data_IF_323966015177
#
_entry.id   IF_323966015177
#
_cell.length_a   1.000
_cell.length_b   1.000
_cell.length_c   1.000
_cell.angle_alpha   90.00
_cell.angle_beta   90.00
_cell.angle_gamma   90.00
#
_symmetry.space_group_name_H-M   'P 1'
#
loop_
_entity.id
_entity.type
_entity.pdbx_description
1 polymer ?
#
# COMPACT_ATOMS: atom_id res chain seq x y z
N UNK A 1 7.54 -6.86 -7.61
CA UNK A 1 6.25 -7.16 -6.97
C UNK A 1 6.73 -8.19 -5.86
N UNK A 2 6.75 -7.15 -5.00
CA UNK A 2 6.87 -7.81 -2.89
C UNK A 2 5.58 -8.79 -2.66
N UNK A 3 5.78 -9.95 -3.13
CA UNK A 3 5.05 -11.08 -2.73
C UNK A 3 4.45 -10.54 -1.45
N UNK A 4 3.50 -10.66 -0.79
CA UNK A 4 2.39 -10.60 0.54
C UNK A 4 2.21 -11.80 0.32
N UNK A 5 3.27 -12.37 1.19
CA UNK A 5 3.44 -13.59 1.92
C UNK A 5 2.01 -13.76 2.98
N UNK A 6 2.00 -12.55 3.47
CA UNK A 6 0.71 -12.63 4.57
C UNK A 6 -0.12 -11.50 4.25
N UNK A 7 -1.29 -12.06 4.54
CA UNK A 7 -2.85 -11.74 4.13
C UNK A 7 -4.23 -12.02 5.42
N UNK A 8 -5.04 -11.17 5.69
CA UNK A 8 -6.46 -11.77 6.14
C UNK A 8 -6.81 -12.02 4.99
N UNK A 9 -8.07 -12.80 5.34
CA UNK A 9 -8.91 -13.11 3.93
C UNK A 9 -8.46 -14.40 3.42
N UNK A 10 -8.29 -14.62 2.05
CA UNK A 10 -7.82 -15.67 0.76
C UNK A 10 -7.87 -17.08 1.23
N UNK A 11 -9.27 -17.24 1.68
CA UNK A 11 -9.47 -18.29 2.06
C UNK A 11 -9.10 -19.76 1.34
N UNK A 12 -9.16 -19.80 -0.11
CA UNK A 12 -8.65 -20.60 -1.25
C UNK A 12 -6.98 -21.12 -0.91
N UNK A 13 -5.96 -20.08 -0.56
CA UNK A 13 -4.38 -19.85 0.00
C UNK A 13 -4.66 -20.52 0.93
N UNK A 14 -5.38 -20.61 2.45
CA UNK A 14 -5.38 -20.87 3.44
C UNK A 14 -6.33 -22.28 3.86
N UNK A 15 -7.11 -22.65 3.65
CA UNK A 15 -8.43 -23.90 4.08
C UNK A 15 -8.90 -24.78 2.28
N UNK A 16 -8.65 -26.10 2.33
CA UNK A 16 -8.81 -26.76 1.85
C UNK A 16 -10.63 -26.71 1.10
N UNK A 17 -11.29 -26.57 1.97
CA UNK A 17 -12.63 -25.91 1.89
C UNK A 17 -13.06 -24.87 1.39
N UNK A 18 -12.28 -24.27 1.40
CA UNK A 18 -12.71 -22.73 0.20
C UNK A 18 -12.09 -23.00 -1.28
N UNK A 19 -11.70 -24.30 -1.66
CA UNK A 19 -11.08 -24.46 -2.73
C UNK A 19 -12.22 -24.50 -3.48
N UNK A 20 -12.72 -23.61 -4.89
CA UNK A 20 -13.40 -23.54 -5.78
C UNK A 20 -13.40 -24.81 -6.56
N UNK A 21 -14.68 -25.25 -7.85
CA UNK A 21 -14.63 -25.95 -8.40
C UNK A 21 -13.41 -25.76 -9.61
N UNK A 22 -12.43 -26.87 -10.13
CA UNK A 22 -11.91 -26.34 -11.22
C UNK A 22 -12.62 -26.20 -12.44
N UNK A 23 -13.67 -26.13 -12.25
CA UNK A 23 -14.70 -25.33 -14.03
C UNK A 23 -14.98 -23.91 -13.59
N UNK A 24 -14.16 -23.12 -14.49
CA UNK A 24 -14.22 -21.32 -14.38
C UNK A 24 -15.73 -20.69 -14.62
N UNK A 25 -16.43 -21.47 -15.12
CA UNK A 25 -18.09 -20.99 -15.16
C UNK A 25 -18.68 -21.27 -13.78
N UNK A 26 -18.23 -22.16 -13.03
CA UNK A 26 -18.52 -22.45 -11.77
C UNK A 26 -18.38 -21.44 -10.91
N UNK A 27 -18.46 -20.11 -11.25
CA UNK A 27 -18.58 -19.20 -9.53
C UNK A 27 -18.43 -19.34 -8.32
N UNK A 28 -19.06 -20.57 -8.08
CA UNK A 28 -19.57 -21.20 -6.41
C UNK A 28 -17.92 -21.42 -5.81
N UNK A 29 -17.56 -20.73 -4.55
CA UNK A 29 -16.75 -20.59 -3.75
C UNK A 29 -15.45 -20.61 -4.07
N UNK A 30 -15.26 -19.37 -4.93
CA UNK A 30 -14.22 -19.01 -5.03
C UNK A 30 -12.90 -19.23 -5.91
N UNK A 31 -11.78 -18.65 -5.86
CA UNK A 31 -10.54 -19.49 -6.43
C UNK A 31 -10.39 -21.15 -6.63
N UNK A 32 -10.21 -21.87 -7.65
CA UNK A 32 -9.73 -23.14 -7.53
C UNK A 32 -8.29 -22.64 -7.84
N UNK A 33 -7.69 -23.36 -7.44
CA UNK A 33 -6.33 -23.77 -7.50
C UNK A 33 -6.13 -25.22 -7.43
N UNK A 34 -5.23 -25.42 -8.58
CA UNK A 34 -4.80 -26.47 -9.15
C UNK A 34 -3.75 -27.55 -8.25
N UNK A 35 -3.90 -28.86 -8.60
CA UNK A 35 -2.83 -29.69 -7.94
C UNK A 35 -1.27 -29.61 -8.28
N UNK A 36 -0.34 -29.87 -7.62
CA UNK A 36 -0.51 -29.56 -6.31
C UNK A 36 -1.02 -28.96 -5.20
N UNK A 37 -2.00 -29.53 -4.50
CA UNK A 37 -2.43 -27.99 -3.74
C UNK A 37 -2.47 -28.51 -1.97
N UNK A 38 -1.70 -28.22 -1.25
CA UNK A 38 -1.37 -28.20 -0.20
C UNK A 38 -1.09 -27.06 0.64
N UNK A 39 -2.75 -26.13 0.74
CA UNK A 39 -2.39 -24.93 1.87
C UNK A 39 -2.02 -25.32 3.14
N UNK A 40 -1.49 -24.64 3.87
CA UNK A 40 -1.18 -22.91 3.82
C UNK A 40 -0.55 -22.19 2.88
N UNK A 41 -1.19 -21.70 2.44
CA UNK A 41 0.48 -20.60 1.18
C UNK A 41 0.41 -19.48 1.83
N UNK A 42 -0.41 -18.84 2.52
CA UNK A 42 -0.71 -17.48 3.02
C UNK A 42 -0.87 -17.29 4.27
N UNK A 43 -0.42 -16.51 5.19
CA UNK A 43 -0.46 -16.51 6.83
C UNK A 43 -1.18 -15.62 7.05
N UNK A 44 -2.26 -15.56 8.38
CA UNK A 44 -2.88 -14.05 8.73
C UNK A 44 -1.95 -13.73 9.70
N UNK A 45 -0.73 -14.51 10.40
CA UNK A 45 -0.06 -13.74 11.42
C UNK A 45 0.79 -12.39 11.06
N UNK A 46 0.67 -11.79 11.82
CA UNK A 46 1.77 -10.35 11.18
C UNK A 46 3.22 -10.96 12.03
N UNK A 47 4.12 -9.68 11.89
CA UNK A 47 5.40 -9.85 12.09
C UNK A 47 5.44 -8.94 13.17
N UNK A 48 5.78 -8.83 14.62
CA UNK A 48 5.31 -7.90 15.69
C UNK A 48 6.86 -7.12 16.07
N UNK A 49 7.13 -6.04 15.98
CA UNK A 49 7.99 -5.09 15.83
C UNK A 49 8.05 -4.22 17.17
N UNK A 50 8.64 -4.09 18.52
CA UNK A 50 8.85 -3.14 19.61
C UNK A 50 10.06 -2.22 19.51
N UNK A 51 9.44 -0.67 19.62
CA UNK A 51 10.14 0.24 19.57
C UNK A 51 10.19 1.34 20.87
N UNK A 52 10.59 1.44 21.75
CA UNK A 52 10.70 2.69 22.49
C UNK A 52 10.86 3.69 22.36
N UNK A 53 9.97 4.70 21.85
CA UNK A 53 9.93 6.14 21.46
C UNK A 53 10.64 7.42 22.95
N UNK A 54 11.75 7.46 21.82
CA UNK A 54 12.83 8.49 22.63
C UNK A 54 12.29 9.71 21.88
N UNK A 55 12.93 10.86 22.85
CA UNK A 55 13.25 12.41 22.43
C UNK A 55 13.58 12.87 21.02
N UNK A 56 14.84 11.53 20.70
CA UNK A 56 15.17 11.74 18.83
C UNK A 56 14.24 11.08 17.92
N UNK A 57 13.28 10.76 18.24
CA UNK A 57 12.11 9.93 17.40
C UNK A 57 11.34 10.89 17.28
N UNK A 58 10.89 11.72 15.65
CA UNK A 58 9.91 12.80 15.33
C UNK A 58 8.49 12.35 15.10
N UNK A 59 8.96 11.49 14.65
CA UNK A 59 7.66 11.11 14.08
C UNK A 59 7.15 9.40 13.65
N UNK A 60 5.70 9.05 13.06
CA UNK A 60 6.14 7.31 12.31
C UNK A 60 5.35 8.19 11.56
N UNK A 61 5.39 6.91 9.44
CA UNK A 61 5.02 7.47 8.53
C UNK A 61 4.60 5.36 8.66
N UNK A 62 2.92 5.80 8.45
CA UNK A 62 2.28 4.68 7.82
C UNK A 62 1.71 4.73 6.57
N UNK A 63 2.02 3.94 5.47
CA UNK A 63 1.62 3.71 4.36
C UNK A 63 1.49 3.18 3.67
N UNK A 64 -0.03 2.86 2.92
CA UNK A 64 -0.31 1.10 2.09
C UNK A 64 1.44 1.70 0.91
N UNK A 65 1.40 0.58 0.18
CA UNK A 65 2.60 -0.03 -1.02
C UNK A 65 2.38 1.32 -2.11
N UNK A 66 1.05 1.90 -2.40
CA UNK A 66 0.49 2.57 -3.00
C UNK A 66 1.66 4.08 -2.60
N UNK A 67 2.23 4.40 -1.00
CA UNK A 67 3.27 5.12 -1.20
C UNK A 67 4.50 4.93 -1.07
N UNK A 68 5.19 3.44 -1.13
CA UNK A 68 6.06 2.62 -0.66
C UNK A 68 6.88 2.48 -2.82
N UNK A 69 5.57 2.02 -3.51
CA UNK A 69 5.87 2.13 -5.20
C UNK A 69 6.31 3.55 -5.28
N UNK A 70 6.37 4.48 -4.81
CA UNK A 70 6.99 5.79 -5.86
C UNK A 70 7.77 6.52 -4.58
N UNK A 71 7.59 6.96 -3.72
CA UNK A 71 8.95 7.32 -2.46
C UNK A 71 9.90 6.18 -1.78
N UNK A 72 10.70 6.67 -1.63
CA UNK A 72 11.62 6.17 -0.52
C UNK A 72 11.48 6.00 0.88
N UNK A 73 11.97 5.37 1.54
CA UNK A 73 11.74 5.86 2.87
C UNK A 73 12.39 6.61 3.71
N UNK A 74 13.25 7.41 2.66
CA UNK A 74 14.19 9.06 3.36
C UNK A 74 13.55 9.78 2.59
N UNK A 75 12.89 9.91 0.97
CA UNK A 75 11.96 11.06 0.48
C UNK A 75 10.66 11.69 1.54
N UNK A 76 10.18 10.43 1.86
CA UNK A 76 8.83 10.44 2.92
C UNK A 76 9.09 10.92 4.07
N UNK A 77 10.93 10.65 4.36
CA UNK A 77 10.86 11.29 5.79
C UNK A 77 11.26 13.12 5.55
N UNK A 78 11.63 12.75 4.54
CA UNK A 78 11.96 14.62 4.09
C UNK A 78 11.02 15.71 4.16
N UNK A 79 9.81 15.04 3.54
CA UNK A 79 8.42 15.59 3.34
C UNK A 79 8.15 15.96 4.87
N UNK A 80 7.85 15.23 5.49
CA UNK A 80 7.54 14.70 6.62
C UNK A 80 8.26 15.88 7.46
N UNK A 81 9.42 15.79 7.52
CA UNK A 81 10.56 17.02 8.20
C UNK A 81 10.21 18.66 7.83
N UNK A 82 9.64 18.42 6.43
CA UNK A 82 10.15 19.82 5.69
C UNK A 82 8.72 20.75 6.29
N UNK A 83 7.69 19.75 6.40
CA UNK A 83 6.31 20.18 6.35
C UNK A 83 6.22 20.45 8.23
N UNK A 84 6.82 19.70 9.21
CA UNK A 84 7.14 19.91 10.78
C UNK A 84 7.84 20.83 11.15
N UNK A 85 9.25 20.97 10.73
CA UNK A 85 9.43 22.11 10.61
C UNK A 85 8.71 23.78 10.37
N UNK A 86 7.91 23.58 9.38
CA UNK A 86 7.47 24.91 9.09
C UNK A 86 6.23 24.84 10.12
N UNK A 87 6.16 23.99 11.01
CA UNK A 87 4.72 23.92 11.84
C UNK A 87 3.55 23.24 11.08
N UNK A 88 3.47 22.86 9.99
CA UNK A 88 2.69 22.20 9.19
C UNK A 88 2.51 20.75 9.06
N UNK A 89 2.41 19.88 10.84
CA UNK A 89 2.39 18.74 10.72
C UNK A 89 1.36 18.15 10.03
N UNK A 90 0.32 18.98 10.40
CA UNK A 90 -0.92 18.32 10.00
C UNK A 90 -1.49 18.34 8.73
N UNK A 91 -0.93 18.64 7.62
CA UNK A 91 -0.50 18.91 6.21
C UNK A 91 0.43 17.59 5.68
N UNK A 92 1.52 17.01 6.47
CA UNK A 92 1.92 16.21 6.44
C UNK A 92 1.79 14.96 5.53
N UNK A 93 0.42 14.42 6.21
CA UNK A 93 -0.07 12.72 4.97
C UNK A 93 -0.16 13.32 4.08
N UNK A 94 -1.04 14.72 3.50
CA UNK A 94 -1.35 15.55 2.11
C UNK A 94 -0.30 15.79 1.46
N UNK A 95 1.06 16.17 1.88
CA UNK A 95 2.37 16.20 1.41
C UNK A 95 2.61 15.58 0.73
N UNK A 96 2.33 13.80 1.65
CA UNK A 96 3.09 12.70 0.98
C UNK A 96 2.50 11.99 0.00
N UNK A 97 0.97 12.03 -0.03
CA UNK A 97 0.05 12.13 -1.31
C UNK A 97 0.72 12.76 -1.97
N UNK A 98 0.85 14.22 -2.50
CA UNK A 98 0.72 14.92 -3.65
C UNK A 98 2.35 14.72 -4.17
N UNK A 99 3.10 14.47 -3.22
CA UNK A 99 4.50 13.67 -3.83
C UNK A 99 4.24 12.69 -4.73
N UNK A 100 3.68 11.58 -3.84
CA UNK A 100 3.45 10.07 -4.75
C UNK A 100 2.66 10.41 -6.08
N UNK A 101 1.91 11.43 -6.15
CA UNK A 101 0.95 11.70 -7.48
C UNK A 101 1.54 12.53 -8.10
N UNK A 102 2.46 13.18 -7.69
CA UNK A 102 3.66 14.00 -8.83
C UNK A 102 4.76 12.55 -9.44
N UNK A 103 5.07 12.38 -8.46
CA UNK A 103 6.29 10.97 -9.10
C UNK A 103 5.57 10.04 -10.09
N UNK A 104 4.14 9.44 -9.79
CA UNK A 104 3.68 9.23 -10.63
C UNK A 104 2.65 9.54 -11.92
N UNK A 105 2.56 10.99 -12.09
CA UNK A 105 2.72 11.72 -12.99
C UNK A 105 3.63 11.49 -14.12
N UNK A 106 5.02 11.67 -13.39
CA UNK A 106 5.97 12.21 -14.30
C UNK A 106 6.59 10.59 -14.64
N UNK A 107 6.29 9.53 -14.25
CA UNK A 107 6.53 8.36 -14.60
C UNK A 107 6.04 7.85 -16.01
N UNK A 108 4.22 8.43 -16.32
CA UNK A 108 3.49 7.92 -17.06
C UNK A 108 4.04 9.78 -18.29
N UNK A 109 4.99 10.43 -17.87
CA UNK A 109 4.82 11.57 -18.95
C UNK A 109 4.08 12.50 -18.95
N UNK A 110 3.20 12.58 -17.38
CA UNK A 110 2.18 13.55 -17.22
C UNK A 110 2.42 14.64 -16.41
N UNK A 111 1.67 15.86 -16.61
CA UNK A 111 1.67 16.18 -15.16
C UNK A 111 0.68 16.59 -14.19
N UNK A 112 0.90 16.80 -13.13
CA UNK A 112 -0.16 16.54 -12.00
C UNK A 112 -1.67 15.86 -12.52
N UNK A 113 -2.00 17.84 -12.78
CA UNK A 113 -3.09 18.19 -13.26
C UNK A 113 -3.95 17.29 -14.03
N UNK A 114 -2.94 16.38 -15.58
CA UNK A 114 -3.62 15.33 -16.43
C UNK A 114 -3.54 14.03 -15.70
N UNK A 115 -2.33 13.76 -14.73
CA UNK A 115 -3.25 12.81 -14.01
C UNK A 115 -4.26 12.53 -12.77
N UNK A 116 -4.46 13.85 -12.45
CA UNK A 116 -5.91 14.33 -11.45
C UNK A 116 -7.04 14.29 -12.48
N UNK A 117 -6.91 14.44 -13.67
CA UNK A 117 -8.32 15.10 -14.86
C UNK A 117 -8.69 13.66 -15.60
N UNK A 118 -7.72 12.79 -14.83
CA UNK A 118 -7.81 10.96 -15.46
C UNK A 118 -9.72 10.52 -14.68
N UNK A 119 -10.20 9.83 -15.71
CA UNK A 119 -11.32 9.43 -14.66
C UNK A 119 -11.27 8.22 -14.41
N UNK A 120 -11.97 7.68 -13.06
CA UNK A 120 -11.49 6.48 -12.68
C UNK A 120 -12.25 5.47 -13.41
N UNK A 121 -11.20 4.56 -13.53
CA UNK A 121 -10.65 3.24 -14.24
C UNK A 121 -9.49 2.66 -14.43
N UNK A 122 -9.25 1.76 -15.18
CA UNK A 122 -8.21 0.84 -15.37
C UNK A 122 -6.87 1.56 -15.88
N UNK A 123 -7.04 2.57 -16.56
CA UNK A 123 -6.04 3.44 -16.87
C UNK A 123 -5.16 4.15 -15.92
N UNK A 124 -6.37 4.80 -15.03
CA UNK A 124 -5.84 5.74 -13.54
C UNK A 124 -5.29 4.82 -12.79
N UNK A 125 -5.66 3.53 -12.65
CA UNK A 125 -5.40 2.07 -11.79
C UNK A 125 -4.33 1.91 -12.20
N UNK A 126 -3.88 1.88 -13.18
CA UNK A 126 -2.42 1.32 -13.81
C UNK A 126 -1.19 2.23 -13.66
N UNK A 127 -1.21 3.44 -13.58
CA UNK A 127 -1.05 4.88 -13.23
C UNK A 127 -0.47 4.69 -11.85
N UNK A 128 -1.01 4.93 -10.54
CA UNK A 128 -1.06 4.45 -9.42
C UNK A 128 -2.06 3.54 -8.61
N UNK A 129 -1.68 2.83 -7.69
CA UNK A 129 -3.26 1.87 -6.73
C UNK A 129 -3.53 2.85 -5.86
N UNK A 130 -4.02 2.72 -5.00
CA UNK A 130 -5.13 3.23 -3.80
C UNK A 130 -3.96 3.80 -2.81
N UNK A 131 -3.38 4.95 -2.37
CA UNK A 131 -2.63 5.61 -1.46
C UNK A 131 -2.90 6.16 -0.50
N UNK A 132 -2.83 5.29 0.62
CA UNK A 132 -3.19 5.72 2.33
C UNK A 132 -1.87 6.08 2.88
N UNK A 133 -1.56 7.13 3.82
CA UNK A 133 -0.95 8.01 4.48
C UNK A 133 -1.45 7.98 5.76
N UNK A 134 -0.69 8.01 7.06
CA UNK A 134 -0.38 8.70 8.44
C UNK A 134 0.51 8.60 9.10
N UNK A 135 0.33 10.26 9.32
CA UNK A 135 1.60 10.69 10.27
C UNK A 135 1.08 10.92 11.53
N UNK A 136 2.08 10.25 11.97
CA UNK A 136 2.17 10.53 13.90
C UNK A 136 3.61 11.34 14.15
N UNK A 137 2.90 12.16 14.95
CA UNK A 137 4.30 13.14 15.51
C UNK A 137 3.91 13.17 16.85
N UNK A 138 5.46 13.09 17.06
CA UNK A 138 5.50 12.50 18.63
C UNK A 138 6.20 14.21 19.39
N UNK A 139 5.78 14.24 20.68
CA UNK A 139 5.88 15.29 21.11
C UNK A 139 7.44 15.62 22.23
#
# INVERSE_FOLDING_TARGET
MRSCGSALGDFAFKHASFNGPADPTLRANGRHIAEPYTPPYVFALPETISHVVTATDKFLILGSDGVWDFLTNQEAADVVHACVARGEADLASRAIVEAVLTKAAESEKLTLSELLDLEPGKKRRHIHDDTTVVVLVFE
#
